data_IF_647880088252
#
_entry.id   IF_647880088252
#
_cell.length_a   1.000
_cell.length_b   1.000
_cell.length_c   1.000
_cell.angle_alpha   90.00
_cell.angle_beta   90.00
_cell.angle_gamma   90.00
#
_symmetry.space_group_name_H-M   'P 1'
#
loop_
_entity.id
_entity.type
_entity.pdbx_description
1 polymer ?
#
# COMPACT_ATOMS: atom_id res chain seq x y z
N UNK A 1 -9.35 -29.04 -4.29
CA UNK A 1 -8.74 -29.15 -5.18
C UNK A 1 -7.43 -29.62 -4.65
N UNK A 2 -6.89 -30.65 -5.86
CA UNK A 2 -5.00 -31.09 -5.84
C UNK A 2 -5.06 -30.23 -6.29
N UNK A 3 -3.73 -29.38 -5.99
CA UNK A 3 -2.95 -28.74 -6.78
C UNK A 3 -2.02 -29.51 -7.21
N UNK A 4 -1.96 -29.50 -8.30
CA UNK A 4 -0.72 -30.65 -9.62
C UNK A 4 0.60 -29.92 -9.46
N UNK A 5 2.13 -30.68 -9.11
CA UNK A 5 3.14 -29.72 -9.11
C UNK A 5 3.61 -29.02 -10.27
N UNK A 6 3.26 -30.15 -11.43
CA UNK A 6 3.07 -29.45 -12.62
C UNK A 6 2.69 -27.76 -12.91
N UNK A 7 1.65 -27.87 -12.76
CA UNK A 7 1.10 -26.07 -12.52
C UNK A 7 1.86 -25.20 -11.71
N UNK A 8 2.18 -25.72 -10.79
CA UNK A 8 3.35 -24.94 -9.76
C UNK A 8 4.68 -24.34 -10.35
N UNK A 9 5.23 -25.51 -10.61
CA UNK A 9 6.43 -25.84 -11.86
C UNK A 9 5.96 -24.18 -13.31
N UNK A 10 5.16 -24.64 -13.79
CA UNK A 10 4.80 -24.31 -15.03
C UNK A 10 4.71 -22.65 -14.73
N UNK A 11 3.77 -22.17 -13.25
CA UNK A 11 3.78 -20.56 -13.47
C UNK A 11 5.26 -20.31 -12.57
N UNK A 12 5.78 -21.10 -11.99
CA UNK A 12 7.13 -20.22 -11.41
C UNK A 12 7.86 -19.81 -12.90
N UNK A 13 8.07 -20.83 -13.65
CA UNK A 13 9.03 -21.36 -14.73
C UNK A 13 8.63 -19.49 -15.86
N UNK A 14 7.05 -19.40 -16.25
CA UNK A 14 6.47 -18.05 -16.84
C UNK A 14 6.78 -17.21 -15.97
N UNK A 15 7.16 -16.96 -14.64
CA UNK A 15 7.32 -15.43 -14.00
C UNK A 15 9.15 -15.14 -14.07
N UNK A 16 9.80 -16.56 -14.19
CA UNK A 16 11.22 -16.27 -14.64
C UNK A 16 11.47 -16.00 -15.74
N UNK A 17 10.82 -16.38 -16.84
CA UNK A 17 10.94 -15.92 -18.46
C UNK A 17 10.86 -14.49 -18.60
N UNK A 18 9.61 -14.26 -17.84
CA UNK A 18 8.90 -12.74 -18.01
C UNK A 18 9.96 -12.05 -17.17
N UNK A 19 11.11 -12.09 -15.78
CA UNK A 19 11.73 -11.04 -15.41
C UNK A 19 12.38 -10.53 -16.34
N UNK A 20 11.88 -9.33 -16.79
CA UNK A 20 13.28 -8.27 -17.45
C UNK A 20 13.90 -8.00 -16.39
N UNK A 21 15.21 -7.77 -16.19
CA UNK A 21 15.96 -6.85 -15.60
C UNK A 21 16.41 -5.81 -15.79
N UNK A 22 14.75 -4.29 -15.85
CA UNK A 22 15.37 -3.27 -16.06
C UNK A 22 15.98 -2.33 -15.06
N UNK A 23 17.40 -1.50 -15.68
CA UNK A 23 17.93 -1.04 -14.32
C UNK A 23 17.37 0.43 -14.64
N UNK A 24 16.76 0.63 -13.38
CA UNK A 24 15.90 2.05 -13.05
C UNK A 24 16.70 2.38 -12.39
N UNK A 25 16.50 4.05 -12.78
CA UNK A 25 17.33 5.24 -11.83
C UNK A 25 16.71 5.18 -11.01
N UNK A 26 16.66 4.57 -9.41
CA UNK A 26 15.95 4.28 -7.97
C UNK A 26 16.54 5.61 -7.43
N UNK A 27 15.85 6.68 -6.76
CA UNK A 27 16.25 7.74 -5.55
C UNK A 27 16.64 6.73 -4.39
N UNK A 28 17.80 7.16 -4.14
CA UNK A 28 18.05 6.24 -2.78
C UNK A 28 18.18 7.16 -1.16
N UNK A 29 18.15 7.27 -0.72
CA UNK A 29 17.68 7.70 1.24
C UNK A 29 18.65 6.49 1.88
N UNK A 30 19.06 7.39 3.03
CA UNK A 30 19.79 6.74 4.33
C UNK A 30 19.31 6.63 5.73
N UNK A 31 18.49 5.89 6.01
CA UNK A 31 17.74 6.17 7.49
C UNK A 31 18.85 6.78 8.31
N UNK A 32 18.43 7.41 9.38
CA UNK A 32 19.36 8.37 10.31
C UNK A 32 18.86 8.20 11.62
N UNK A 33 17.73 7.69 11.89
CA UNK A 33 16.88 7.36 13.32
C UNK A 33 15.80 6.50 12.81
N UNK A 34 15.43 5.76 13.81
CA UNK A 34 14.18 4.77 14.13
C UNK A 34 13.91 4.49 14.91
N UNK A 35 12.37 4.96 15.60
CA UNK A 35 12.08 4.26 16.53
C UNK A 35 10.26 4.93 16.87
N UNK A 36 9.79 3.60 17.62
CA UNK A 36 8.67 4.29 17.16
C UNK A 36 7.22 3.74 16.41
N UNK A 37 7.96 3.45 15.30
CA UNK A 37 7.40 3.14 14.31
C UNK A 37 7.78 4.68 12.89
N UNK A 38 8.29 5.68 13.43
CA UNK A 38 8.92 6.57 12.81
C UNK A 38 10.22 6.79 12.41
N UNK A 39 10.76 6.60 10.98
CA UNK A 39 12.00 6.62 10.37
C UNK A 39 12.27 8.03 10.01
N UNK A 40 13.38 8.72 10.20
CA UNK A 40 14.05 9.83 9.63
C UNK A 40 14.75 9.78 8.54
N UNK A 41 14.53 10.07 7.68
CA UNK A 41 15.69 9.41 6.43
C UNK A 41 16.75 10.87 6.21
N UNK A 42 17.69 10.49 5.90
CA UNK A 42 18.26 11.53 4.48
C UNK A 42 18.31 11.27 3.22
N UNK A 43 18.53 12.18 2.41
CA UNK A 43 17.95 12.35 0.98
C UNK A 43 16.85 12.33 0.16
N UNK A 44 16.83 11.39 -0.57
CA UNK A 44 15.19 11.91 -1.10
C UNK A 44 14.77 13.01 -1.81
N UNK A 45 15.68 13.53 -2.54
CA UNK A 45 15.44 15.34 -2.94
C UNK A 45 13.81 15.02 -3.66
N UNK A 46 13.88 14.34 -4.54
CA UNK A 46 12.56 14.67 -4.74
C UNK A 46 11.27 14.01 -4.74
N UNK A 47 11.13 13.15 -3.27
CA UNK A 47 9.94 12.46 -2.50
C UNK A 47 8.93 13.91 -2.71
N UNK A 48 7.81 13.39 -2.89
CA UNK A 48 6.45 13.66 -2.66
C UNK A 48 6.03 13.22 -0.96
N UNK A 49 5.23 14.72 -0.27
CA UNK A 49 3.92 14.57 0.84
C UNK A 49 3.09 13.30 -0.02
N UNK A 50 2.93 12.24 1.21
CA UNK A 50 2.30 11.12 0.98
C UNK A 50 2.59 10.50 0.44
N UNK A 51 3.50 10.05 -0.73
CA UNK A 51 4.85 8.80 -1.11
C UNK A 51 5.12 7.63 -0.71
N UNK A 52 4.78 6.62 -1.12
CA UNK A 52 5.31 5.48 -0.62
C UNK A 52 6.62 5.37 -0.95
N UNK A 53 7.62 4.59 0.19
CA UNK A 53 9.09 4.43 0.41
C UNK A 53 8.82 2.90 1.17
N UNK A 54 10.23 2.37 -0.11
CA UNK A 54 10.34 1.04 0.15
C UNK A 54 11.79 0.51 1.22
N UNK A 55 11.58 0.31 2.16
CA UNK A 55 12.60 0.04 3.00
C UNK A 55 13.28 -1.61 3.00
N UNK A 56 14.44 -1.75 3.59
CA UNK A 56 14.61 -3.29 3.44
C UNK A 56 13.48 -4.48 4.16
N UNK A 57 13.44 -5.58 4.08
CA UNK A 57 12.74 -6.83 3.67
C UNK A 57 10.90 -6.28 3.49
N UNK A 58 11.11 -5.45 2.28
CA UNK A 58 9.32 -4.72 1.65
C UNK A 58 8.24 -4.41 3.19
N UNK A 59 9.65 -3.89 3.98
CA UNK A 59 8.73 -2.88 5.01
C UNK A 59 8.65 -1.39 3.92
N UNK A 60 6.99 -0.68 3.45
CA UNK A 60 6.45 0.41 2.94
C UNK A 60 6.81 1.44 4.47
N UNK A 61 6.92 2.43 4.13
CA UNK A 61 6.84 3.76 4.74
C UNK A 61 5.68 4.97 4.16
N UNK A 62 5.60 5.41 4.63
CA UNK A 62 4.94 6.88 3.89
C UNK A 62 5.22 8.35 4.68
N UNK A 63 5.82 9.47 3.61
CA UNK A 63 6.59 10.28 3.98
C UNK A 63 5.38 11.13 4.73
N UNK A 64 5.46 11.88 5.53
CA UNK A 64 4.44 12.98 5.77
C UNK A 64 5.13 13.92 6.17
N UNK A 65 6.52 14.21 6.81
CA UNK A 65 7.26 15.47 6.78
C UNK A 65 8.02 15.61 5.89
N UNK A 66 8.71 17.03 5.03
CA UNK A 66 9.77 17.25 4.16
C UNK A 66 10.17 18.44 4.85
N UNK A 67 11.04 17.41 5.64
CA UNK A 67 12.37 18.64 6.24
C UNK A 67 12.83 19.39 5.46
N UNK A 68 14.10 20.42 5.53
CA UNK A 68 14.86 20.59 4.65
C UNK A 68 16.33 19.86 4.09
N UNK A 69 16.45 19.13 5.42
CA UNK A 69 17.51 18.12 5.45
C UNK A 69 17.10 17.00 5.80
N UNK A 70 16.02 16.63 6.15
CA UNK A 70 15.82 14.83 6.13
C UNK A 70 14.09 14.78 6.04
N UNK A 71 13.28 13.84 5.75
CA UNK A 71 12.46 13.43 5.70
C UNK A 71 12.07 12.29 6.54
N UNK A 72 10.58 13.07 7.09
CA UNK A 72 9.85 12.34 8.14
C UNK A 72 9.00 11.36 7.89
N UNK A 73 9.10 9.92 7.73
CA UNK A 73 8.54 9.04 7.13
C UNK A 73 7.92 8.40 8.58
N UNK A 74 6.36 7.85 8.57
CA UNK A 74 5.73 6.39 9.09
C UNK A 74 6.26 5.36 8.66
N UNK A 75 6.66 4.32 9.25
CA UNK A 75 6.19 2.73 8.81
C UNK A 75 5.61 2.65 8.89
N UNK A 76 5.26 1.80 8.10
CA UNK A 76 3.49 0.96 7.93
C UNK A 76 3.86 -0.73 8.26
N UNK A 77 4.37 -0.58 9.68
CA UNK A 77 4.53 -2.18 9.78
C UNK A 77 6.01 -2.03 10.88
N UNK A 78 6.32 -3.28 11.45
CA UNK A 78 7.24 -3.28 12.66
C UNK A 78 8.39 -2.26 11.85
N UNK A 79 9.20 -1.79 13.15
CA UNK A 79 10.47 -1.03 12.99
C UNK A 79 11.35 -1.70 13.51
N UNK A 80 11.30 -2.71 14.00
CA UNK A 80 12.29 -4.02 14.79
C UNK A 80 13.39 -4.21 13.88
N UNK A 81 13.17 -4.69 12.57
CA UNK A 81 14.47 -5.08 11.49
C UNK A 81 15.21 -3.48 10.82
N UNK A 82 14.65 -2.73 11.10
CA UNK A 82 15.44 -1.06 10.20
C UNK A 82 16.35 -0.70 11.20
N UNK A 83 17.30 -0.67 10.75
CA UNK A 83 18.89 0.57 11.05
C UNK A 83 19.02 1.24 11.09
N UNK A 84 19.67 2.45 11.17
CA UNK A 84 20.39 3.93 10.75
C UNK A 84 21.63 3.15 10.17
N UNK A 85 21.27 3.61 9.07
CA UNK A 85 22.26 3.51 7.51
C UNK A 85 21.66 2.65 6.72
N UNK A 86 20.32 2.49 6.58
CA UNK A 86 19.27 1.39 5.94
C UNK A 86 18.82 2.65 4.71
N UNK A 87 19.42 1.73 3.58
CA UNK A 87 18.77 2.34 2.02
C UNK A 87 17.61 2.13 1.83
N UNK A 88 16.57 3.38 1.85
CA UNK A 88 15.33 3.55 1.45
C UNK A 88 15.49 3.79 0.33
N UNK A 89 14.49 3.38 -0.42
CA UNK A 89 13.86 3.55 -1.72
C UNK A 89 12.55 4.56 -2.11
N UNK A 90 12.60 5.40 -2.90
CA UNK A 90 11.98 6.00 -3.51
C UNK A 90 10.83 4.77 -4.72
N UNK A 91 9.72 5.13 -4.25
CA UNK A 91 8.53 4.14 -5.27
C UNK A 91 8.12 4.92 -6.37
N UNK A 92 8.21 5.94 -6.01
CA UNK A 92 7.16 6.88 -7.14
C UNK A 92 5.63 6.91 -7.33
N UNK A 93 5.12 6.31 -6.18
CA UNK A 93 3.53 6.13 -5.95
C UNK A 93 3.81 6.53 -4.51
N UNK A 94 2.59 7.97 -4.97
CA UNK A 94 1.75 8.31 -4.00
C UNK A 94 0.38 7.43 -2.88
N UNK A 95 0.64 7.27 -2.39
CA UNK A 95 -0.01 6.25 -1.08
C UNK A 95 -1.30 5.83 -1.65
N UNK A 96 -1.18 4.81 -2.35
CA UNK A 96 -2.48 4.18 -2.68
C UNK A 96 -2.41 2.37 -2.30
N UNK A 97 -3.76 1.87 -2.81
CA UNK A 97 -4.18 0.47 -2.81
C UNK A 97 -4.97 0.08 -3.71
N UNK A 98 -4.66 -1.53 -3.81
CA UNK A 98 -5.18 -1.96 -4.88
C UNK A 98 -6.78 -2.49 -4.92
N UNK A 99 -7.72 -2.34 -5.44
CA UNK A 99 -9.29 -1.67 -5.82
C UNK A 99 -9.18 -3.22 -6.74
N UNK A 100 -10.91 -3.46 -6.75
CA UNK A 100 -11.53 -4.16 -7.41
C UNK A 100 -12.54 -5.41 -7.06
N UNK A 101 -12.78 -6.13 -7.89
CA UNK A 101 -14.09 -6.94 -7.47
C UNK A 101 -13.45 -8.17 -6.81
N UNK A 102 -12.48 -8.32 -6.80
CA UNK A 102 -10.94 -9.20 -6.62
C UNK A 102 -10.81 -9.35 -5.08
N UNK A 103 -11.50 -8.21 -4.15
CA UNK A 103 -11.47 -8.16 -2.90
C UNK A 103 -12.34 -8.73 -2.38
N UNK A 104 -13.44 -9.07 -2.76
CA UNK A 104 -14.56 -9.46 -2.08
C UNK A 104 -14.50 -10.91 -1.66
N UNK A 105 -14.77 -10.73 -0.23
CA UNK A 105 -14.84 -11.80 0.59
C UNK A 105 -13.31 -12.26 1.07
N UNK A 106 -11.97 -11.81 0.75
CA UNK A 106 -10.78 -11.51 1.02
C UNK A 106 -10.78 -10.66 2.54
N UNK A 107 -9.64 -11.08 3.53
CA UNK A 107 -9.24 -10.63 4.35
C UNK A 107 -8.18 -10.04 3.71
N UNK A 108 -7.95 -8.37 4.11
CA UNK A 108 -6.45 -7.88 3.37
C UNK A 108 -6.00 -6.98 4.83
N UNK A 109 -4.77 -6.69 4.92
CA UNK A 109 -3.92 -5.41 5.51
C UNK A 109 -5.13 -4.01 4.86
N UNK A 110 -4.08 -3.20 5.49
CA UNK A 110 -4.55 -1.79 4.81
C UNK A 110 -3.38 -1.52 3.59
N UNK A 111 -2.40 -1.87 3.47
CA UNK A 111 -2.02 -1.53 2.30
C UNK A 111 -2.80 -2.51 0.60
N UNK A 112 -3.98 -3.92 1.00
CA UNK A 112 -4.24 -4.17 0.48
C UNK A 112 -3.74 -5.45 0.04
N UNK A 113 -2.63 -6.54 0.62
CA UNK A 113 -2.05 -7.64 0.80
C UNK A 113 -2.98 -8.15 1.04
N UNK A 114 -3.21 -9.77 0.85
CA UNK A 114 -3.94 -10.37 1.56
C UNK A 114 -3.41 -11.14 2.56
N UNK A 115 -3.94 -11.69 3.85
CA UNK A 115 -4.09 -11.82 5.15
C UNK A 115 -4.41 -13.41 5.49
N UNK A 116 -5.45 -13.60 4.91
CA UNK A 116 -6.58 -14.96 4.84
C UNK A 116 -5.71 -16.19 4.36
N UNK A 117 -4.32 -16.10 3.62
CA UNK A 117 -4.05 -17.17 3.63
C UNK A 117 -4.64 -18.05 1.83
N UNK A 118 -5.48 -17.23 1.50
CA UNK A 118 -6.03 -17.93 0.08
C UNK A 118 -4.99 -17.33 -1.12
N UNK A 119 -3.91 -17.37 -0.97
CA UNK A 119 -2.75 -17.05 -2.31
C UNK A 119 -3.09 -15.47 -2.42
N UNK A 120 -2.14 -14.67 -3.57
CA UNK A 120 -2.33 -13.33 -3.85
C UNK A 120 -3.75 -12.72 -4.29
N UNK A 121 -4.11 -11.61 -4.39
CA UNK A 121 -5.04 -11.03 -4.78
C UNK A 121 -4.92 -10.16 -6.42
N UNK A 122 -5.70 -10.90 -7.19
CA UNK A 122 -5.36 -10.41 -8.84
C UNK A 122 -6.24 -8.92 -9.17
N UNK A 123 -5.60 -7.95 -8.51
CA UNK A 123 -6.47 -6.70 -9.04
C UNK A 123 -5.85 -5.66 -10.31
N UNK A 124 -6.31 -5.26 -11.15
CA UNK A 124 -6.40 -4.63 -12.52
C UNK A 124 -5.81 -3.21 -12.07
N UNK A 125 -6.36 -2.56 -11.22
CA UNK A 125 -6.08 -1.40 -10.77
C UNK A 125 -5.94 -0.93 -9.48
N UNK A 126 -5.61 0.62 -9.02
CA UNK A 126 -5.11 0.69 -7.73
C UNK A 126 -5.39 2.42 -7.86
N UNK A 127 -5.68 2.62 -6.41
CA UNK A 127 -6.26 4.24 -6.26
C UNK A 127 -5.81 4.65 -5.00
N UNK A 128 -5.65 6.03 -5.41
CA UNK A 128 -5.07 6.69 -4.21
C UNK A 128 -6.11 6.81 -2.63
N UNK A 129 -5.19 6.44 -1.93
CA UNK A 129 -5.74 6.75 -0.31
C UNK A 129 -6.33 8.18 -0.17
N UNK A 130 -5.98 9.27 -0.30
CA UNK A 130 -6.17 9.94 -0.40
C UNK A 130 -6.64 10.59 -1.44
N UNK A 131 -8.12 11.10 -1.51
CA UNK A 131 -8.87 11.56 -2.74
C UNK A 131 -9.43 12.95 -2.37
N UNK A 132 -9.81 14.16 -2.97
CA UNK A 132 -10.76 15.12 -2.38
C UNK A 132 -12.06 14.53 -2.85
N UNK A 133 -12.96 14.55 -1.60
CA UNK A 133 -14.17 14.41 -1.76
C UNK A 133 -15.29 15.05 -3.00
N UNK A 134 -16.28 14.12 -3.38
CA UNK A 134 -17.18 14.65 -4.12
C UNK A 134 -17.85 16.13 -3.90
N UNK A 135 -17.72 16.92 -4.71
CA UNK A 135 -18.22 18.70 -4.20
C UNK A 135 -19.61 18.34 -4.64
N UNK A 136 -20.59 19.40 -3.87
CA UNK A 136 -21.86 19.19 -3.91
C UNK A 136 -22.98 19.18 -5.47
N UNK A 137 -22.04 19.49 -6.20
CA UNK A 137 -22.86 19.52 -7.79
C UNK A 137 -22.84 18.12 -8.21
N UNK A 138 -21.49 17.41 -7.51
CA UNK A 138 -21.69 15.93 -8.27
C UNK A 138 -22.73 14.92 -7.10
N UNK A 139 -23.50 15.66 -6.02
CA UNK A 139 -24.24 14.69 -5.68
C UNK A 139 -25.62 14.59 -5.38
N UNK A 140 -26.07 13.63 -5.49
CA UNK A 140 -28.08 13.47 -4.93
C UNK A 140 -28.54 13.70 -3.84
N UNK A 141 -29.44 14.05 -3.50
CA UNK A 141 -29.89 14.01 -1.98
C UNK A 141 -30.24 12.64 -2.15
N UNK A 142 -29.92 11.74 -1.13
CA UNK A 142 -30.17 10.43 -0.70
C UNK A 142 -31.55 10.38 -0.78
N UNK A 143 -31.69 9.09 -1.41
CA UNK A 143 -33.66 8.85 -1.80
C UNK A 143 -33.82 7.23 -1.36
N UNK A 144 -32.94 6.42 -1.38
CA UNK A 144 -32.66 4.78 -1.32
C UNK A 144 -32.34 4.79 -0.26
N UNK A 145 -33.47 3.73 0.37
CA UNK A 145 -32.64 3.22 2.07
C UNK A 145 -32.00 2.30 1.85
N UNK A 146 -31.03 2.39 2.94
CA UNK A 146 -29.99 1.47 3.35
C UNK A 146 -30.95 0.45 4.51
N UNK A 147 -31.39 -0.76 4.10
CA UNK A 147 -31.69 -1.54 5.37
C UNK A 147 -31.05 -2.49 6.19
N UNK A 148 -31.14 -1.63 7.62
CA UNK A 148 -29.84 -2.95 8.35
C UNK A 148 -30.64 -3.76 9.58
N UNK A 149 -31.76 -4.13 9.14
CA UNK A 149 -32.50 -5.15 9.59
C UNK A 149 -32.82 -5.27 11.44
N UNK A 150 -32.61 -3.70 12.01
CA UNK A 150 -32.45 -3.55 13.20
C UNK A 150 -33.86 -2.55 13.35
N UNK A 151 -35.07 -2.91 13.75
CA UNK A 151 -36.25 -2.24 14.02
C UNK A 151 -36.07 -0.80 14.47
N UNK A 152 -35.17 -0.74 15.88
CA UNK A 152 -35.24 0.74 15.93
C UNK A 152 -34.68 1.24 15.82
N UNK A 153 -33.66 1.03 14.48
CA UNK A 153 -33.35 2.24 13.38
C UNK A 153 -34.00 1.72 12.44
N UNK A 154 -34.04 1.12 11.85
CA UNK A 154 -34.92 1.25 10.46
C UNK A 154 -36.32 1.91 10.48
N UNK A 155 -36.93 1.97 11.40
CA UNK A 155 -38.21 3.06 11.78
C UNK A 155 -38.00 4.70 12.66
N UNK A 156 -36.96 4.57 13.02
CA UNK A 156 -36.83 5.83 13.92
C UNK A 156 -35.45 6.42 13.45
N UNK A 157 -34.72 6.19 12.73
CA UNK A 157 -33.08 7.07 12.20
C UNK A 157 -33.55 6.85 10.73
#
# INVERSE_FOLDING_TARGET
>A
MKIRAEEISNIIQQQIENFEKQTTKTEVGTVLEVGDGIARVYGLDNVVAGELLEFPNNLQGMALNLEEDNVGVVLLGDDRNIKEGDEVRRTERIAEVPVGEALLGRVVNPLGEPIDGKGPIETSESRRVEVIAPGIVARKSVHEPLQTGLKAIDSMV
#
